data_IF_164533255365
#
_entry.id   IF_164533255365
#
_cell.length_a   1.000
_cell.length_b   1.000
_cell.length_c   1.000
_cell.angle_alpha   90.00
_cell.angle_beta   90.00
_cell.angle_gamma   90.00
#
_symmetry.space_group_name_H-M   'P 1'
#
loop_
_entity.id
_entity.type
_entity.pdbx_description
1 polymer ?
#
# COMPACT_ATOMS: atom_id res chain seq x y z
N UNK A 1 -21.01 0.03 6.26
CA UNK A 1 -21.34 0.15 5.27
C UNK A 1 -21.28 -0.71 4.32
N UNK A 2 -22.33 -1.35 3.73
CA UNK A 2 -22.22 -2.83 3.07
C UNK A 2 -22.48 -2.68 1.40
N UNK A 3 -21.59 -3.42 0.69
CA UNK A 3 -21.22 -4.12 -0.69
C UNK A 3 -21.41 -4.51 -1.20
N UNK A 4 -22.62 -4.65 -1.90
CA UNK A 4 -22.60 -5.64 -3.22
C UNK A 4 -21.84 -6.04 -4.33
N UNK A 5 -21.91 -7.16 -5.12
CA UNK A 5 -20.72 -7.56 -6.08
C UNK A 5 -21.57 -6.98 -7.63
N UNK A 6 -22.57 -6.18 -7.47
CA UNK A 6 -23.07 -5.66 -8.26
C UNK A 6 -22.93 -4.35 -8.70
N UNK A 7 -22.51 -3.95 -9.34
CA UNK A 7 -22.28 -2.26 -10.07
C UNK A 7 -23.53 -1.38 -9.89
N UNK A 8 -23.88 -0.12 -9.14
CA UNK A 8 -24.74 0.19 -8.89
C UNK A 8 -25.23 1.23 -10.24
N UNK A 9 -26.79 1.59 -10.27
CA UNK A 9 -27.15 2.24 -10.73
C UNK A 9 -27.15 3.78 -10.36
N UNK A 10 -26.66 4.49 -11.13
CA UNK A 10 -26.28 6.51 -10.68
C UNK A 10 -24.73 6.70 -10.60
N UNK A 11 -24.78 7.82 -10.49
CA UNK A 11 -23.36 8.57 -9.71
C UNK A 11 -22.63 8.22 -8.18
N UNK A 12 -22.08 7.33 -7.88
CA UNK A 12 -21.54 7.19 -6.89
C UNK A 12 -20.82 8.45 -6.39
N UNK A 13 -20.67 8.53 -4.77
CA UNK A 13 -20.18 9.10 -4.11
C UNK A 13 -18.96 9.20 -3.87
N UNK A 14 -17.94 9.78 -3.93
CA UNK A 14 -16.21 9.18 -3.69
C UNK A 14 -16.33 10.72 -2.63
N UNK A 15 -15.47 10.19 -1.33
CA UNK A 15 -14.90 11.53 -1.26
C UNK A 15 -13.43 11.51 -0.64
N UNK A 16 -13.23 13.03 -1.21
CA UNK A 16 -11.55 13.43 -1.43
C UNK A 16 -11.28 14.60 -0.36
N UNK A 17 -11.99 14.92 0.60
CA UNK A 17 -11.90 15.93 1.32
C UNK A 17 -12.30 14.88 2.82
N UNK A 18 -11.42 14.91 4.03
CA UNK A 18 -11.25 14.48 5.25
C UNK A 18 -12.47 14.78 5.82
N UNK A 19 -13.21 13.98 6.46
CA UNK A 19 -13.68 14.10 8.08
C UNK A 19 -12.79 14.34 9.53
N UNK A 20 -13.45 14.76 10.74
CA UNK A 20 -13.14 14.84 11.77
C UNK A 20 -12.65 13.74 12.20
N UNK A 21 -12.86 12.50 11.83
CA UNK A 21 -12.59 11.13 11.67
C UNK A 21 -12.74 10.14 11.10
N UNK A 22 -12.80 8.76 10.76
CA UNK A 22 -13.00 7.68 9.65
C UNK A 22 -11.86 7.91 8.79
N UNK A 23 -10.51 8.00 9.19
CA UNK A 23 -9.24 8.08 8.49
C UNK A 23 -9.30 7.18 7.81
N UNK A 24 -9.69 5.62 8.56
CA UNK A 24 -9.63 4.42 7.40
C UNK A 24 -11.03 3.93 6.93
N UNK A 25 -11.98 4.69 7.10
CA UNK A 25 -13.43 4.21 6.44
C UNK A 25 -13.39 4.42 4.75
N UNK A 26 -14.29 3.39 4.47
CA UNK A 26 -14.88 3.43 3.59
C UNK A 26 -14.73 4.72 2.27
N UNK A 27 -14.55 5.44 1.42
CA UNK A 27 -14.32 5.94 0.40
C UNK A 27 -15.21 6.39 -0.49
N UNK A 28 -15.85 5.41 -0.98
CA UNK A 28 -16.90 5.55 -1.71
C UNK A 28 -17.98 4.88 -1.30
N UNK A 29 -19.91 5.52 -1.19
CA UNK A 29 -20.71 5.33 -0.97
C UNK A 29 -21.23 3.74 -1.67
N UNK A 30 -21.17 3.18 -2.95
CA UNK A 30 -21.18 2.67 -3.50
C UNK A 30 -20.42 2.04 -4.93
N UNK A 31 -20.13 0.66 -5.30
CA UNK A 31 -19.79 0.32 -6.53
C UNK A 31 -20.43 1.44 -7.50
N UNK A 32 -19.30 1.68 -8.19
CA UNK A 32 -19.72 2.36 -9.46
C UNK A 32 -18.73 1.55 -10.64
N UNK A 33 -19.19 2.32 -12.37
CA UNK A 33 -18.65 1.62 -12.91
C UNK A 33 -16.57 1.76 -12.88
N UNK A 34 -16.85 2.91 -12.61
CA UNK A 34 -15.35 3.37 -12.75
C UNK A 34 -14.70 3.66 -11.07
N UNK A 35 -15.28 3.13 -10.17
CA UNK A 35 -14.87 3.46 -8.55
C UNK A 35 -14.13 2.00 -8.77
N UNK A 36 -13.08 2.55 -7.35
CA UNK A 36 -11.93 1.33 -6.50
C UNK A 36 -12.09 2.54 -5.36
N UNK A 37 -12.18 1.26 -4.71
CA UNK A 37 -11.40 1.44 -2.95
C UNK A 37 -10.64 0.21 -2.30
N UNK A 38 -9.33 0.09 -2.09
CA UNK A 38 -9.16 -0.97 -1.12
C UNK A 38 -8.14 -0.39 0.12
N UNK A 39 -7.79 -1.58 0.73
CA UNK A 39 -7.04 -1.55 1.74
C UNK A 39 -6.34 -2.19 1.69
N UNK A 40 -4.79 -1.52 2.28
CA UNK A 40 -3.52 -2.74 1.96
C UNK A 40 -2.54 -2.78 3.12
N UNK A 41 -2.62 -4.36 3.25
CA UNK A 41 -1.71 -4.23 4.78
C UNK A 41 -0.77 -4.64 4.13
N UNK A 42 0.66 -4.96 4.98
CA UNK A 42 1.86 -5.75 4.70
C UNK A 42 2.87 -5.78 5.75
N UNK A 43 3.66 -6.81 5.70
CA UNK A 43 4.58 -6.89 7.06
C UNK A 43 5.58 -7.30 5.68
N UNK A 44 7.23 -7.30 6.44
CA UNK A 44 8.48 -7.33 6.27
C UNK A 44 9.53 -7.95 7.15
N UNK A 45 10.00 -8.87 7.28
CA UNK A 45 11.13 -9.49 8.13
C UNK A 45 11.71 -8.67 8.21
N UNK A 46 13.09 -8.75 9.44
CA UNK A 46 14.00 -7.53 10.08
C UNK A 46 15.14 -7.60 8.97
N UNK A 47 15.03 -9.16 8.34
CA UNK A 47 16.17 -9.30 6.98
C UNK A 47 15.75 -9.02 5.87
N UNK A 48 14.82 -8.64 5.34
CA UNK A 48 14.10 -8.51 4.20
C UNK A 48 13.89 -9.75 3.24
N UNK A 49 13.81 -11.01 4.20
CA UNK A 49 14.00 -12.66 3.06
C UNK A 49 12.31 -12.80 3.33
N UNK A 50 11.48 -11.90 3.87
CA UNK A 50 9.97 -12.60 4.05
C UNK A 50 9.28 -11.38 4.03
N UNK A 51 8.27 -11.14 3.83
CA UNK A 51 7.09 -10.41 3.35
C UNK A 51 5.68 -10.97 3.39
N UNK A 52 4.41 -10.73 3.83
CA UNK A 52 3.13 -10.98 3.61
C UNK A 52 2.48 -9.42 3.45
N UNK A 53 1.00 -10.02 2.06
CA UNK A 53 0.53 -8.62 2.05
C UNK A 53 -0.45 -9.40 1.96
N UNK A 54 -1.97 -8.60 2.11
CA UNK A 54 -3.14 -8.53 1.82
C UNK A 54 -3.70 -7.23 1.39
N UNK A 55 -4.40 -7.32 0.21
CA UNK A 55 -5.25 -6.44 -0.32
C UNK A 55 -6.89 -6.52 -0.63
N UNK A 56 -7.40 -5.60 0.19
CA UNK A 56 -8.85 -5.61 0.45
C UNK A 56 -9.91 -5.10 -0.94
N UNK A 57 -10.14 -5.12 -2.15
CA UNK A 57 -11.22 -4.73 -2.98
C UNK A 57 -12.22 -4.69 -2.61
N UNK A 58 -13.26 -3.18 -3.38
CA UNK A 58 -14.10 -2.80 -3.44
C UNK A 58 -13.88 -2.39 -4.64
N UNK A 59 -13.90 -2.89 -6.09
CA UNK A 59 -13.62 -2.23 -7.20
C UNK A 59 -14.29 -2.79 -8.07
N UNK A 60 -14.59 -1.99 -9.37
CA UNK A 60 -15.19 -1.98 -10.64
C UNK A 60 -14.29 -3.01 -11.79
N UNK A 61 -14.19 -3.78 -12.93
CA UNK A 61 -13.32 -3.91 -13.79
C UNK A 61 -12.85 -2.57 -14.30
N UNK A 62 -13.45 -1.97 -14.72
CA UNK A 62 -13.01 -0.64 -15.25
C UNK A 62 -12.06 0.14 -14.20
N UNK A 63 -12.73 0.67 -12.86
CA UNK A 63 -12.10 1.24 -11.42
C UNK A 63 -10.75 0.57 -11.75
N UNK A 64 -10.56 -0.53 -11.67
CA UNK A 64 -8.86 -0.85 -11.36
C UNK A 64 -9.00 -2.02 -12.06
N UNK A 65 -8.32 -1.94 -13.12
CA UNK A 65 -8.23 -3.03 -14.82
C UNK A 65 -7.36 -3.90 -14.26
N UNK A 66 -6.59 -3.87 -13.59
CA UNK A 66 -5.30 -4.71 -12.97
C UNK A 66 -5.77 -6.00 -12.16
N UNK A 67 -6.59 -5.86 -11.52
CA UNK A 67 -7.98 -6.80 -11.20
C UNK A 67 -8.68 -7.43 -12.35
N UNK A 68 -8.15 -8.07 -12.89
CA UNK A 68 -8.57 -8.73 -14.43
C UNK A 68 -9.69 -9.57 -13.92
N UNK A 69 -10.19 -10.26 -12.50
CA UNK A 69 -11.19 -10.71 -12.10
C UNK A 69 -12.55 -9.60 -11.74
N UNK A 70 -11.97 -8.80 -11.63
CA UNK A 70 -12.94 -7.50 -11.04
C UNK A 70 -14.51 -7.28 -11.81
N UNK A 71 -14.25 -7.85 -13.21
CA UNK A 71 -15.36 -8.02 -13.91
C UNK A 71 -16.38 -9.29 -13.60
N UNK A 72 -15.93 -10.00 -13.11
CA UNK A 72 -16.79 -11.31 -12.08
C UNK A 72 -16.66 -11.35 -10.46
N UNK A 73 -15.76 -10.81 -10.05
CA UNK A 73 -15.60 -10.55 -8.55
C UNK A 73 -15.06 -9.24 -8.26
N UNK A 74 -15.68 -8.49 -8.44
CA UNK A 74 -15.44 -6.93 -7.89
C UNK A 74 -14.76 -6.88 -6.16
N UNK A 75 -15.49 -8.05 -5.71
CA UNK A 75 -15.31 -7.63 -4.17
C UNK A 75 -14.32 -8.92 -4.03
N UNK A 76 -13.27 -8.78 -3.72
CA UNK A 76 -12.60 -9.60 -3.53
C UNK A 76 -11.15 -9.70 -2.81
N UNK A 77 -10.15 -10.39 -2.18
CA UNK A 77 -9.27 -10.20 -1.31
C UNK A 77 -7.75 -10.86 -2.10
N UNK A 78 -6.42 -10.31 -2.36
CA UNK A 78 -5.08 -10.43 -2.70
C UNK A 78 -4.40 -11.00 -1.78
N UNK A 79 -3.94 -12.27 -1.65
CA UNK A 79 -3.06 -12.57 -0.41
C UNK A 79 -1.97 -12.63 -1.29
N UNK A 80 -0.56 -12.37 -0.87
CA UNK A 80 1.00 -12.77 -1.13
C UNK A 80 1.84 -12.95 -0.13
N UNK A 81 2.50 -13.88 -0.80
CA UNK A 81 3.93 -13.96 0.66
C UNK A 81 5.08 -14.23 0.13
N UNK A 82 6.05 -13.95 0.82
CA UNK A 82 7.50 -14.04 0.09
C UNK A 82 8.29 -14.91 0.96
N UNK A 83 8.58 -16.31 1.04
CA UNK A 83 9.09 -17.02 1.90
C UNK A 83 10.52 -17.18 2.29
N UNK A 84 11.04 -16.97 3.32
CA UNK A 84 12.53 -16.99 3.70
C UNK A 84 13.38 -18.17 2.52
N UNK A 85 12.90 -19.03 1.87
CA UNK A 85 14.13 -19.90 1.26
C UNK A 85 13.76 -18.87 -0.83
N UNK A 86 13.40 -17.68 -0.51
CA UNK A 86 13.03 -17.06 -1.78
C UNK A 86 11.52 -17.23 -3.37
N UNK A 87 10.95 -18.28 -2.23
CA UNK A 87 9.58 -18.62 -3.27
C UNK A 87 9.04 -17.63 -3.02
N UNK A 88 7.98 -17.17 -3.99
CA UNK A 88 6.61 -16.27 -3.80
C UNK A 88 5.58 -17.62 -3.69
N UNK A 89 4.23 -16.66 -3.34
CA UNK A 89 3.55 -17.48 -3.42
C UNK A 89 2.14 -16.39 -3.74
N UNK A 90 1.51 -16.28 -4.74
CA UNK A 90 0.02 -15.64 -4.84
C UNK A 90 -1.52 -16.41 -4.47
N UNK A 91 -2.57 -15.85 -3.95
CA UNK A 91 -3.47 -16.52 -3.58
C UNK A 91 -4.69 -14.80 -4.61
N UNK A 92 -5.23 -15.26 -5.47
CA UNK A 92 -6.09 -13.93 -5.97
C UNK A 92 -6.57 -14.73 -7.15
N UNK A 93 -8.03 -14.15 -7.03
CA UNK A 93 -8.95 -13.16 -6.07
C UNK A 93 -9.11 -14.29 -5.39
N UNK A 94 -9.48 -14.10 -3.82
CA UNK A 94 -10.57 -14.97 -3.22
C UNK A 94 -11.83 -13.93 -2.68
N UNK A 95 -13.01 -14.77 -3.68
CA UNK A 95 -13.72 -14.06 -4.10
C UNK A 95 -14.65 -13.95 -2.60
N UNK A 96 -15.73 -12.27 -2.84
CA UNK A 96 -16.03 -12.64 -1.70
C UNK A 96 -18.14 -12.04 -1.99
N UNK A 97 -18.85 -12.68 -1.82
CA UNK A 97 -20.19 -12.65 -2.06
C UNK A 97 -20.55 -11.79 -1.52
N UNK A 98 -20.41 -10.74 -0.47
CA UNK A 98 -20.87 -8.93 -0.38
C UNK A 98 -19.65 -8.55 0.71
N UNK A 99 -19.20 -7.24 1.05
CA UNK A 99 -18.19 -6.72 2.01
C UNK A 99 -19.30 -5.86 2.92
N UNK A 100 -19.11 -6.02 4.06
CA UNK A 100 -19.29 -5.63 5.21
C UNK A 100 -18.21 -4.66 5.98
N UNK A 101 -18.34 -2.82 5.85
CA UNK A 101 -17.36 -2.55 6.85
C UNK A 101 -17.93 -1.34 7.72
N UNK A 102 -16.93 -1.36 8.81
CA UNK A 102 -17.00 -1.02 9.58
C UNK A 102 -16.47 0.19 10.25
N UNK A 103 -16.99 1.93 10.93
CA UNK A 103 -16.01 3.01 10.88
C UNK A 103 -16.17 2.91 12.57
N UNK A 104 -14.79 3.23 13.33
CA UNK A 104 -15.12 3.56 14.38
C UNK A 104 -14.01 4.18 14.95
N UNK A 105 -14.28 5.72 15.53
CA UNK A 105 -13.16 6.54 15.28
C UNK A 105 -12.72 6.86 14.05
N UNK A 106 -11.13 6.95 13.68
CA UNK A 106 -10.29 7.25 12.74
C UNK A 106 -10.10 5.53 12.21
N UNK A 107 -10.64 4.51 12.60
CA UNK A 107 -9.96 2.82 12.38
C UNK A 107 -11.59 2.67 11.87
N UNK A 108 -11.08 1.55 11.10
CA UNK A 108 -12.02 0.56 10.22
C UNK A 108 -11.63 -1.12 10.81
N UNK A 109 -13.33 -2.06 10.53
CA UNK A 109 -12.99 -3.15 10.31
C UNK A 109 -13.82 -3.34 8.62
N UNK A 110 -13.32 -4.65 8.17
CA UNK A 110 -14.02 -5.43 6.83
C UNK A 110 -14.34 -6.60 7.48
N UNK A 111 -15.48 -7.07 6.43
CA UNK A 111 -15.36 -8.64 6.33
C UNK A 111 -15.95 -9.02 5.24
N UNK A 112 -15.05 -9.53 3.89
CA UNK A 112 -15.78 -9.88 2.91
C UNK A 112 -15.67 -11.36 3.07
N UNK A 113 -17.13 -11.65 3.16
CA UNK A 113 -17.93 -12.22 3.48
C UNK A 113 -18.20 -13.47 2.27
N UNK A 114 -18.05 -14.82 2.62
CA UNK A 114 -17.41 -15.60 1.81
C UNK A 114 -15.97 -15.98 1.15
N UNK A 115 -15.17 -15.10 1.42
CA UNK A 115 -13.60 -15.50 1.35
C UNK A 115 -12.64 -16.05 2.43
N UNK A 116 -13.49 -16.00 3.99
CA UNK A 116 -12.75 -16.10 5.13
C UNK A 116 -12.11 -15.00 5.56
N UNK A 117 -11.61 -13.97 4.91
CA UNK A 117 -10.67 -12.52 5.25
C UNK A 117 -11.43 -11.55 5.22
N UNK A 118 -10.94 -11.33 6.63
CA UNK A 118 -11.35 -10.38 7.37
C UNK A 118 -9.90 -9.17 8.39
N UNK A 119 -10.38 -7.50 8.24
CA UNK A 119 -9.43 -7.33 9.09
C UNK A 119 -10.61 -6.32 10.26
N UNK A 120 -9.72 -6.20 11.20
CA UNK A 120 -10.17 -5.24 12.80
C UNK A 120 -9.15 -3.77 13.22
N UNK A 121 -9.78 -3.01 12.83
CA UNK A 121 -8.74 -1.95 13.40
C UNK A 121 -9.32 -0.85 15.33
N UNK A 122 -8.76 -0.90 15.77
CA UNK A 122 -8.82 -0.06 16.79
C UNK A 122 -8.90 1.42 16.38
N UNK A 123 -9.87 2.19 17.33
CA UNK A 123 -10.64 3.61 16.79
C UNK A 123 -9.72 4.05 16.65
N UNK A 124 -8.45 4.11 17.76
CA UNK A 124 -7.58 5.21 17.42
C UNK A 124 -6.09 5.27 16.66
N UNK A 125 -6.49 4.00 15.94
CA UNK A 125 -5.37 3.24 14.77
C UNK A 125 -3.54 2.99 15.56
N UNK A 126 -4.00 2.39 16.96
CA UNK A 126 -3.15 2.13 17.35
C UNK A 126 -2.79 0.81 16.71
N UNK A 127 -3.83 -0.71 16.27
CA UNK A 127 -3.64 -1.38 16.02
C UNK A 127 -4.19 -2.33 15.30
N UNK A 128 -3.99 -3.13 14.26
CA UNK A 128 -5.23 -4.03 13.67
C UNK A 128 -4.41 -5.27 13.26
N UNK A 129 -5.49 -5.87 13.04
CA UNK A 129 -5.62 -7.34 13.27
C UNK A 129 -6.46 -8.38 11.98
N UNK A 130 -5.79 -8.82 11.10
CA UNK A 130 -5.97 -9.83 9.82
C UNK A 130 -6.35 -10.74 10.01
N UNK A 131 -7.44 -11.33 9.65
CA UNK A 131 -7.64 -12.50 9.96
C UNK A 131 -7.78 -13.66 8.95
N UNK A 132 -7.07 -14.81 8.44
CA UNK A 132 -7.38 -15.46 7.32
C UNK A 132 -8.19 -17.18 7.88
N UNK A 133 -9.22 -17.20 7.65
CA UNK A 133 -10.09 -18.62 7.81
C UNK A 133 -10.73 -19.03 6.70
N UNK A 134 -9.79 -19.46 5.51
CA UNK A 134 -10.44 -19.83 4.53
C UNK A 134 -9.32 -21.41 4.69
N UNK A 135 -9.40 -22.39 5.00
CA UNK A 135 -8.88 -23.49 5.08
C UNK A 135 -9.01 -24.59 3.66
N UNK A 136 -9.75 -24.03 2.79
CA UNK A 136 -10.34 -25.24 1.69
C UNK A 136 -9.23 -24.53 0.56
N UNK A 137 -8.80 -23.32 1.02
CA UNK A 137 -7.50 -22.91 -0.30
C UNK A 137 -6.23 -23.09 0.45
N UNK A 138 -6.31 -22.96 1.97
CA UNK A 138 -5.16 -23.35 2.83
C UNK A 138 -4.73 -21.69 3.42
N UNK A 139 -5.57 -21.03 3.03
CA UNK A 139 -5.31 -19.48 4.01
C UNK A 139 -5.77 -19.53 5.33
N UNK A 140 -5.05 -19.63 6.25
CA UNK A 140 -5.22 -19.17 7.91
C UNK A 140 -4.28 -19.26 8.51
N UNK A 141 -4.69 -18.49 9.74
CA UNK A 141 -4.09 -17.76 10.64
C UNK A 141 -4.13 -16.09 10.72
N UNK A 142 -3.14 -15.42 11.46
CA UNK A 142 -3.51 -13.96 12.03
C UNK A 142 -2.29 -13.41 11.16
N UNK A 143 -2.24 -12.55 11.18
CA UNK A 143 -1.35 -10.87 10.64
C UNK A 143 -1.90 -9.72 11.23
N UNK A 144 -0.76 -9.19 12.54
CA UNK A 144 -1.27 -8.04 13.47
C UNK A 144 -0.53 -7.00 13.41
N UNK A 145 -0.34 -5.52 13.29
CA UNK A 145 0.23 -4.43 13.60
C UNK A 145 -0.10 -4.02 14.94
N UNK A 146 1.01 -3.45 15.05
CA UNK A 146 0.86 -2.10 16.63
C UNK A 146 1.82 -0.99 15.79
N UNK A 147 0.77 0.23 15.66
CA UNK A 147 1.67 1.14 14.54
C UNK A 147 2.27 2.00 16.29
N UNK A 148 3.65 2.46 15.14
CA UNK A 148 4.63 2.94 15.88
C UNK A 148 4.74 4.76 16.10
N UNK A 149 3.48 5.36 15.03
CA UNK A 149 3.31 6.45 14.74
C UNK A 149 2.46 6.89 14.22
N UNK A 150 2.06 8.65 14.10
CA UNK A 150 0.84 9.00 13.30
C UNK A 150 0.62 8.49 12.06
N UNK A 151 -0.92 8.45 11.64
CA UNK A 151 -1.18 8.26 10.13
C UNK A 151 -1.19 9.81 9.70
N UNK A 152 -1.07 9.60 8.57
CA UNK A 152 -1.15 11.22 7.50
C UNK A 152 -1.81 11.00 6.10
N UNK A 153 -2.02 11.82 5.73
CA UNK A 153 -2.49 12.32 4.17
C UNK A 153 -0.61 12.53 3.65
N UNK A 154 -0.71 12.42 1.93
CA UNK A 154 -0.19 13.12 1.21
C UNK A 154 1.09 14.10 2.18
N UNK A 155 -0.21 15.18 1.87
CA UNK A 155 0.31 16.72 2.37
C UNK A 155 0.80 17.14 3.82
N UNK A 156 0.32 16.13 4.61
CA UNK A 156 -0.48 16.66 6.30
C UNK A 156 -0.74 15.60 6.67
N UNK A 157 -0.81 15.81 8.27
CA UNK A 157 -1.32 15.06 9.32
C UNK A 157 -2.85 14.28 9.28
N UNK A 158 -2.93 13.03 9.34
CA UNK A 158 -4.70 13.18 10.05
C UNK A 158 -5.68 14.43 10.65
N UNK A 159 -6.37 14.53 10.03
CA UNK A 159 -7.35 15.59 10.33
C UNK A 159 -8.93 16.51 9.89
N UNK A 160 -9.39 17.38 10.01
CA UNK A 160 -10.50 17.56 9.30
C UNK A 160 -10.18 18.16 7.81
N UNK A 161 -11.20 18.51 6.96
CA UNK A 161 -10.78 19.22 5.90
C UNK A 161 -9.92 19.17 5.29
N UNK A 162 -8.85 18.27 5.28
CA UNK A 162 -8.05 17.95 4.14
C UNK A 162 -8.31 17.53 3.11
N UNK A 163 -6.84 18.06 1.96
CA UNK A 163 -7.17 17.07 0.54
C UNK A 163 -6.63 15.75 0.81
N UNK A 164 -7.42 14.71 0.69
CA UNK A 164 -7.05 13.52 0.71
C UNK A 164 -6.13 12.57 -0.62
N UNK A 165 -6.30 13.87 -1.78
CA UNK A 165 -5.26 13.50 -3.18
C UNK A 165 -4.56 13.17 -3.33
N UNK A 166 -3.82 11.70 -3.56
CA UNK A 166 -2.14 11.80 -3.71
C UNK A 166 -2.00 12.20 -5.35
N UNK A 167 -2.82 11.86 -6.17
CA UNK A 167 -3.13 12.71 -7.64
C UNK A 167 -5.09 12.77 -7.94
N UNK A 168 -4.85 14.05 -8.91
CA UNK A 168 -6.22 14.31 -8.92
C UNK A 168 -6.63 12.86 -9.34
N UNK A 169 -8.19 12.30 -8.79
CA UNK A 169 -8.91 11.42 -8.80
C UNK A 169 -8.28 10.19 -7.99
N UNK A 170 -7.14 10.05 -7.43
CA UNK A 170 -6.79 9.17 -6.78
C UNK A 170 -6.08 9.61 -4.99
N UNK A 171 -7.03 9.18 -4.04
CA UNK A 171 -7.41 9.19 -2.80
C UNK A 171 -6.42 8.39 -2.38
N UNK A 172 -5.61 9.15 -1.30
CA UNK A 172 -4.62 8.27 -0.14
C UNK A 172 -4.87 8.57 1.37
N UNK A 173 -4.51 7.74 2.51
CA UNK A 173 -4.36 7.83 3.29
C UNK A 173 -3.55 6.57 3.88
N UNK A 174 -2.62 7.05 4.58
CA UNK A 174 -1.78 5.95 5.56
C UNK A 174 -1.56 6.64 6.61
N UNK A 175 -2.53 5.16 6.97
CA UNK A 175 -3.36 4.85 8.37
C UNK A 175 -1.91 4.35 9.39
N UNK A 176 -1.27 3.36 8.92
CA UNK A 176 0.08 3.23 9.56
C UNK A 176 1.28 3.06 9.12
N UNK A 177 2.34 4.19 9.04
CA UNK A 177 3.57 4.40 7.67
C UNK A 177 4.60 3.34 8.41
N UNK A 178 4.86 3.31 9.96
CA UNK A 178 5.45 1.98 10.50
C UNK A 178 4.76 1.54 11.44
N UNK A 179 5.01 0.20 11.47
CA UNK A 179 4.41 -0.78 12.93
C UNK A 179 5.17 -2.01 13.06
N UNK A 180 4.95 -2.46 14.23
CA UNK A 180 5.57 -3.88 14.50
C UNK A 180 4.47 -4.81 14.16
N UNK A 181 5.14 -5.74 13.05
CA UNK A 181 4.23 -6.56 12.89
C UNK A 181 4.00 -8.02 13.38
N UNK A 182 3.51 -8.66 13.55
CA UNK A 182 3.94 -10.13 13.91
C UNK A 182 2.83 -10.96 12.78
N UNK A 183 3.33 -11.93 11.96
CA UNK A 183 2.87 -12.63 10.90
C UNK A 183 3.14 -14.39 11.23
N UNK A 184 2.03 -14.72 11.31
CA UNK A 184 1.75 -16.34 11.86
C UNK A 184 0.18 -16.86 10.93
N UNK A 185 0.91 -17.44 9.72
CA UNK A 185 -0.40 -17.38 8.85
C UNK A 185 0.01 -18.65 8.22
N UNK A 186 -0.65 -19.37 7.13
CA UNK A 186 -0.92 -20.43 6.27
C UNK A 186 -1.12 -19.80 5.04
N UNK A 187 -0.07 -20.01 3.80
CA UNK A 187 -0.48 -19.58 2.38
C UNK A 187 -0.34 -20.71 1.44
N UNK A 188 -1.35 -21.05 0.58
CA UNK A 188 -1.04 -22.69 -0.10
C UNK A 188 -0.87 -23.69 1.18
N UNK A 189 -1.27 -23.74 2.42
CA UNK A 189 -0.76 -24.66 3.45
C UNK A 189 0.73 -24.46 3.78
N UNK A 190 1.62 -23.98 3.76
CA UNK A 190 2.84 -23.35 4.02
C UNK A 190 2.88 -22.99 4.58
N UNK A 191 3.52 -22.74 6.03
CA UNK A 191 3.13 -21.77 6.84
C UNK A 191 5.02 -20.49 6.71
N UNK A 192 4.15 -19.58 6.92
CA UNK A 192 4.65 -18.32 7.45
C UNK A 192 4.46 -17.78 8.19
N UNK A 193 5.76 -17.47 8.92
CA UNK A 193 5.96 -17.20 10.50
C UNK A 193 7.12 -16.44 10.84
N UNK A 194 6.79 -14.93 11.16
CA UNK A 194 8.11 -13.74 11.25
C UNK A 194 7.42 -12.68 12.18
N UNK A 195 8.44 -11.83 12.85
CA UNK A 195 8.04 -10.49 13.44
C UNK A 195 8.77 -9.63 12.55
N UNK A 196 8.48 -8.29 12.28
CA UNK A 196 8.90 -7.72 11.21
C UNK A 196 8.16 -5.96 11.16
N UNK A 197 8.65 -5.53 10.42
CA UNK A 197 7.94 -3.50 10.16
C UNK A 197 6.80 -4.59 9.41
N UNK A 198 5.99 -3.38 9.47
CA UNK A 198 4.56 -3.96 9.15
C UNK A 198 3.99 -2.30 8.43
N UNK A 199 2.88 -2.09 7.75
CA UNK A 199 2.16 -0.90 6.85
C UNK A 199 1.22 -1.13 6.62
N UNK A 200 0.52 0.10 6.80
CA UNK A 200 -1.25 0.05 6.24
C UNK A 200 -1.61 1.34 5.54
N UNK A 201 -1.93 1.11 4.42
CA UNK A 201 -2.95 2.58 3.71
C UNK A 201 -4.44 1.89 3.13
N UNK A 202 -4.45 2.68 2.49
CA UNK A 202 -5.83 2.75 1.86
C UNK A 202 -5.65 4.03 0.57
N UNK A 203 -6.29 2.94 -1.01
CA UNK A 203 -6.19 3.91 -1.69
C UNK A 203 -7.60 3.97 -2.61
N UNK A 204 -7.99 4.68 -2.89
CA UNK A 204 -9.65 4.93 -3.95
C UNK A 204 -9.79 5.86 -4.89
N UNK A 205 -10.86 6.02 -6.06
CA UNK A 205 -10.66 6.74 -6.92
C UNK A 205 -12.31 6.58 -7.83
N UNK A 206 -12.76 7.76 -8.32
CA UNK A 206 -13.61 7.96 -9.19
C UNK A 206 -13.27 7.66 -10.49
N UNK A 207 -12.28 7.53 -11.15
CA UNK A 207 -12.13 7.43 -12.64
C UNK A 207 -11.26 6.32 -12.60
N UNK A 208 -11.27 5.39 -13.90
CA UNK A 208 -9.89 4.45 -14.05
C UNK A 208 -8.74 4.56 -13.39
N UNK A 209 -8.47 3.64 -12.33
CA UNK A 209 -6.91 4.41 -12.03
C UNK A 209 -5.85 4.00 -13.43
N UNK A 210 -5.93 3.82 -14.27
CA UNK A 210 -4.85 3.64 -15.32
C UNK A 210 -5.13 4.98 -16.46
N UNK A 211 -5.90 5.62 -15.82
CA UNK A 211 -6.43 6.97 -16.37
C UNK A 211 -5.62 8.28 -15.50
N UNK A 212 -5.30 8.02 -14.68
CA UNK A 212 -5.31 9.00 -13.60
C UNK A 212 -3.35 9.10 -13.31
N UNK A 213 -3.13 8.10 -13.93
CA UNK A 213 -1.47 8.53 -13.65
C UNK A 213 -1.07 7.80 -14.83
N UNK A 214 0.65 7.86 -15.10
CA UNK A 214 1.22 7.33 -16.37
C UNK A 214 2.17 6.01 -15.20
N UNK A 215 3.25 6.70 -14.73
CA UNK A 215 3.79 5.70 -13.85
C UNK A 215 3.80 6.50 -12.59
N UNK A 216 3.87 5.67 -11.14
CA UNK A 216 4.76 5.73 -9.70
C UNK A 216 5.65 4.13 -9.57
N UNK A 217 6.74 5.13 -8.35
CA UNK A 217 7.30 4.13 -7.58
C UNK A 217 6.83 4.87 -6.18
N UNK A 218 6.05 3.67 -5.48
CA UNK A 218 5.89 3.37 -4.27
C UNK A 218 6.63 2.56 -2.99
N UNK A 219 6.85 2.86 -1.79
CA UNK A 219 7.29 2.07 -0.99
C UNK A 219 7.58 2.63 0.16
N UNK A 220 7.84 1.69 1.39
CA UNK A 220 8.17 1.84 2.38
C UNK A 220 9.60 1.18 3.16
N UNK A 221 9.74 1.03 3.68
CA UNK A 221 11.73 1.14 4.70
C UNK A 221 11.37 0.94 6.26
N UNK A 222 11.76 0.69 6.82
CA UNK A 222 12.24 0.77 8.39
C UNK A 222 14.04 0.63 8.62
N UNK A 223 14.93 1.10 8.88
CA UNK A 223 16.10 1.57 8.93
C UNK A 223 16.77 2.37 9.69
N UNK A 224 17.71 2.06 10.41
CA UNK A 224 18.47 2.76 11.40
C UNK A 224 17.35 3.71 12.95
N UNK A 225 16.33 2.87 13.04
CA UNK A 225 15.18 3.50 13.78
C UNK A 225 14.33 4.52 12.89
N UNK A 226 14.57 4.56 12.11
CA UNK A 226 13.61 5.85 10.96
C UNK A 226 12.53 4.42 10.00
N UNK A 227 11.08 4.81 9.89
CA UNK A 227 10.16 4.13 9.09
C UNK A 227 9.84 5.30 7.61
N UNK A 228 10.14 5.15 7.03
CA UNK A 228 10.28 5.99 5.43
C UNK A 228 8.88 5.50 4.76
N UNK A 229 8.30 6.66 4.44
CA UNK A 229 6.83 6.04 3.01
C UNK A 229 7.16 6.99 1.79
N UNK A 230 7.88 6.53 1.00
CA UNK A 230 8.06 7.66 -0.25
C UNK A 230 7.02 7.57 -1.61
N UNK A 231 6.48 8.19 -2.21
CA UNK A 231 6.04 7.78 -3.61
C UNK A 231 6.72 9.27 -4.54
N UNK A 232 7.15 8.39 -5.78
CA UNK A 232 7.14 9.46 -6.98
C UNK A 232 6.54 9.20 -8.34
N UNK A 233 5.87 9.85 -8.57
CA UNK A 233 4.78 9.32 -9.54
C UNK A 233 4.48 10.65 -10.91
N UNK A 234 4.32 9.99 -12.19
CA UNK A 234 4.41 10.99 -12.95
C UNK A 234 2.57 10.76 -13.21
N UNK A 235 2.42 12.43 -13.35
CA UNK A 235 0.95 12.11 -13.60
C UNK A 235 0.32 12.29 -15.34
N UNK A 236 -1.12 12.22 -15.81
CA UNK A 236 -1.25 12.03 -16.77
C UNK A 236 -0.67 13.15 -17.86
N UNK A 237 -0.27 14.54 -17.46
CA UNK A 237 0.06 15.27 -18.00
C UNK A 237 1.48 15.01 -17.90
N UNK A 238 2.11 14.11 -17.12
CA UNK A 238 3.39 14.12 -17.25
C UNK A 238 4.16 14.84 -16.63
N UNK A 239 3.45 15.27 -15.28
CA UNK A 239 4.04 16.19 -14.47
C UNK A 239 4.62 15.37 -12.87
N UNK A 240 5.76 15.13 -12.75
CA UNK A 240 6.15 14.40 -11.73
C UNK A 240 5.91 14.94 -10.48
N UNK A 241 5.29 14.38 -9.45
CA UNK A 241 4.64 14.58 -8.69
C UNK A 241 5.15 13.51 -7.15
N UNK A 242 5.28 14.30 -5.92
CA UNK A 242 6.31 12.98 -4.69
C UNK A 242 5.52 13.24 -3.99
N UNK A 243 5.51 12.57 -2.87
CA UNK A 243 5.23 12.48 -1.69
C UNK A 243 6.25 11.74 -0.44
N UNK A 244 6.69 12.31 0.62
CA UNK A 244 7.68 11.60 1.61
C UNK A 244 6.91 12.13 2.72
N UNK A 245 7.63 10.57 4.02
CA UNK A 245 6.95 10.73 5.63
C UNK A 245 8.02 10.20 5.89
N UNK A 246 8.83 10.43 7.06
CA UNK A 246 9.84 9.63 7.99
C UNK A 246 9.28 9.77 9.16
N UNK A 247 9.29 9.19 10.16
CA UNK A 247 8.93 8.76 11.32
C UNK A 247 10.65 8.16 12.07
N UNK A 248 10.92 8.79 12.92
CA UNK A 248 12.14 8.70 14.20
C UNK A 248 11.74 8.07 15.39
N UNK A 249 11.73 7.22 15.90
CA UNK A 249 11.41 7.05 17.24
C UNK A 249 9.73 7.46 17.44
N UNK A 250 9.02 7.40 16.82
CA UNK A 250 7.52 7.56 16.61
C UNK A 250 7.26 8.79 16.40
N UNK A 251 8.36 9.84 16.11
CA UNK A 251 8.26 10.92 16.03
C UNK A 251 8.15 11.67 14.17
N UNK A 252 6.98 12.28 13.87
CA UNK A 252 7.66 13.11 12.76
C UNK A 252 8.69 14.05 12.42
N UNK A 253 9.78 13.01 11.56
CA UNK A 253 10.66 13.82 11.18
C UNK A 253 10.97 14.72 9.67
N UNK A 254 10.42 13.74 9.04
CA UNK A 254 9.56 14.21 7.54
C UNK A 254 8.38 14.46 7.05
N UNK A 255 7.32 14.96 6.43
CA UNK A 255 6.89 15.03 5.69
C UNK A 255 6.33 16.20 4.52
N UNK A 256 6.52 15.80 3.32
CA UNK A 256 5.90 16.40 2.29
C UNK A 256 5.78 15.92 1.05
N UNK A 257 4.69 16.34 0.09
CA UNK A 257 4.47 16.61 -1.29
C UNK A 257 4.60 17.22 -2.42
N UNK A 258 5.84 17.87 -2.09
CA UNK A 258 6.19 18.68 -3.11
C UNK A 258 7.82 18.74 -3.52
N UNK A 259 8.43 18.78 -2.75
CA UNK A 259 10.06 18.66 -3.01
C UNK A 259 10.60 17.82 -1.74
N UNK A 260 11.98 17.63 -2.24
CA UNK A 260 12.54 16.93 -1.02
C UNK A 260 12.33 15.58 -1.02
N UNK A 261 11.71 14.91 -1.82
CA UNK A 261 12.09 13.14 -2.05
C UNK A 261 12.22 13.57 -3.93
N UNK A 262 12.97 12.57 -3.62
CA UNK A 262 13.62 11.49 -5.26
C UNK A 262 13.85 10.26 -5.31
N UNK A 263 12.86 9.30 -6.24
CA UNK A 263 12.97 7.97 -6.51
C UNK A 263 13.98 8.23 -7.92
N UNK A 264 14.59 7.00 -7.73
CA UNK A 264 15.61 6.87 -9.43
C UNK A 264 15.75 5.45 -9.51
N UNK A 265 15.65 4.65 -10.66
CA UNK A 265 16.31 3.39 -10.97
C UNK A 265 17.82 3.64 -11.33
N UNK A 266 18.17 2.86 -10.49
CA UNK A 266 19.57 2.60 -11.33
C UNK A 266 20.18 2.22 -12.67
N UNK A 267 19.31 1.13 -12.89
CA UNK A 267 19.64 0.77 -14.01
C UNK A 267 18.82 0.41 -15.33
N UNK A 268 17.79 1.45 -15.14
CA UNK A 268 16.74 1.37 -16.65
C UNK A 268 16.34 2.76 -16.43
N UNK A 269 15.82 3.32 -17.43
CA UNK A 269 15.49 4.54 -17.76
C UNK A 269 14.27 5.27 -16.93
N UNK A 270 14.43 6.43 -16.43
CA UNK A 270 13.06 7.13 -15.69
C UNK A 270 12.30 8.27 -16.53
N UNK A 271 11.05 8.24 -16.54
CA UNK A 271 10.50 7.53 -15.47
C UNK A 271 9.89 6.37 -16.44
N UNK A 272 9.51 5.18 -15.74
CA UNK A 272 9.50 3.96 -16.28
C UNK A 272 8.41 3.69 -16.97
N UNK A 273 7.91 3.08 -18.05
CA UNK A 273 6.45 2.76 -19.16
C UNK A 273 6.19 1.47 -19.25
N UNK A 274 5.51 1.14 -20.08
CA UNK A 274 5.07 -0.04 -20.52
C UNK A 274 6.34 -0.78 -21.03
N UNK A 275 7.33 -0.42 -21.67
CA UNK A 275 8.47 -0.96 -22.31
C UNK A 275 9.60 -0.61 -21.68
N UNK A 276 9.55 -0.20 -20.20
CA UNK A 276 10.89 -0.14 -19.74
C UNK A 276 11.02 -1.27 -18.99
N UNK A 277 12.76 -2.10 -18.59
CA UNK A 277 12.82 -3.11 -18.06
C UNK A 277 12.33 -2.65 -16.39
N UNK A 278 12.57 -3.35 -15.83
CA UNK A 278 12.02 -3.76 -14.03
C UNK A 278 13.53 -3.65 -13.80
N UNK A 279 13.95 -2.01 -12.82
CA UNK A 279 14.87 -2.46 -12.36
C UNK A 279 15.29 -2.89 -10.92
N UNK A 280 16.31 -3.39 -10.68
CA UNK A 280 16.81 -4.22 -9.44
C UNK A 280 17.33 -3.78 -8.51
N UNK A 281 17.30 -2.13 -8.51
CA UNK A 281 17.60 -1.55 -7.29
C UNK A 281 17.27 -0.14 -7.66
N UNK A 282 16.34 0.55 -6.57
CA UNK A 282 16.03 1.87 -6.61
C UNK A 282 17.61 3.02 -6.11
N UNK A 283 17.51 4.03 -5.89
CA UNK A 283 17.69 4.99 -4.72
C UNK A 283 16.67 5.53 -4.37
N UNK A 284 17.56 6.25 -3.24
CA UNK A 284 15.93 6.97 -2.54
C UNK A 284 16.59 8.14 -1.95
N UNK A 285 16.35 9.57 -1.82
CA UNK A 285 16.90 10.95 -1.69
C UNK A 285 16.18 11.36 -0.70
N UNK A 286 15.66 12.04 0.54
CA UNK A 286 15.28 12.54 1.25
C UNK A 286 15.26 13.44 1.81
N UNK A 287 14.65 14.86 1.88
CA UNK A 287 15.46 16.03 3.02
C UNK A 287 14.28 15.48 4.47
N UNK A 288 15.17 15.98 5.13
CA UNK A 288 14.06 16.19 7.22
C UNK A 288 14.06 17.43 6.89
N UNK A 289 13.00 17.55 8.08
CA UNK A 289 12.18 18.80 8.04
C UNK A 289 13.56 19.94 8.88
N UNK A 290 14.76 19.23 9.43
CA UNK A 290 16.07 19.97 9.88
C UNK A 290 16.68 20.02 9.28
N UNK A 291 16.69 19.37 8.11
CA UNK A 291 17.24 19.67 6.57
C UNK A 291 18.79 18.70 6.78
N UNK A 292 18.35 17.53 7.38
CA UNK A 292 19.39 16.51 7.15
C UNK A 292 18.93 15.78 6.13
N UNK A 293 19.78 15.47 5.06
CA UNK A 293 19.57 14.83 3.96
C UNK A 293 19.55 13.12 4.28
N UNK A 294 18.67 12.45 3.84
CA UNK A 294 18.66 10.77 3.68
C UNK A 294 19.04 10.42 2.52
N UNK A 295 20.55 9.62 2.12
CA UNK A 295 20.49 8.83 0.65
C UNK A 295 20.67 7.71 1.25
N UNK A 296 19.80 6.86 0.01
CA UNK A 296 19.54 5.49 0.21
C UNK A 296 19.47 4.69 -1.12
N UNK A 297 19.98 3.18 -0.65
CA UNK A 297 19.56 2.29 -1.78
C UNK A 297 18.78 1.18 -1.94
N UNK A 298 17.83 1.39 -2.23
CA UNK A 298 17.10 -0.30 -2.00
C UNK A 298 17.14 -0.84 -2.83
N UNK A 299 17.60 -2.54 -2.75
CA UNK A 299 18.52 -3.46 -3.28
C UNK A 299 16.99 -4.79 -3.22
N UNK A 300 16.66 -4.89 -4.63
CA UNK A 300 15.87 -6.29 -4.32
C UNK A 300 16.33 -7.37 -3.81
N UNK A 301 15.88 -8.07 -2.90
CA UNK A 301 15.99 -9.94 -2.51
C UNK A 301 14.78 -10.82 -3.31
N UNK A 302 13.53 -10.55 -3.33
CA UNK A 302 12.51 -11.11 -4.01
C UNK A 302 11.51 -10.65 -4.77
N UNK A 303 11.31 -10.83 -5.98
CA UNK A 303 9.97 -10.02 -6.59
C UNK A 303 8.94 -10.84 -5.79
N UNK A 304 8.04 -10.32 -5.24
CA UNK A 304 7.05 -10.90 -4.66
C UNK A 304 5.80 -10.73 -5.89
N UNK A 305 5.21 -10.20 -6.85
CA UNK A 305 4.28 -9.87 -7.70
C UNK A 305 5.38 -9.13 -8.86
N UNK A 306 5.04 -9.52 -10.32
CA UNK A 306 5.16 -9.26 -11.63
C UNK A 306 4.11 -9.48 -12.69
N UNK A 307 3.45 -8.66 -12.96
CA UNK A 307 2.42 -8.93 -14.17
C UNK A 307 2.88 -7.67 -15.01
N UNK A 308 3.88 -7.29 -15.36
CA UNK A 308 4.29 -6.78 -16.34
C UNK A 308 4.14 -4.98 -16.18
N UNK A 309 3.37 -4.24 -15.96
CA UNK A 309 2.77 -2.94 -15.82
C UNK A 309 2.95 -2.30 -14.19
N UNK A 310 2.87 -3.70 -12.92
CA UNK A 310 2.85 -3.74 -12.04
C UNK A 310 4.08 -4.39 -11.36
N UNK A 311 5.02 -4.62 -10.91
CA UNK A 311 5.83 -5.11 -9.99
C UNK A 311 6.08 -5.04 -8.60
N UNK A 312 5.64 -5.52 -7.72
CA UNK A 312 6.43 -5.55 -5.94
C UNK A 312 7.32 -6.09 -6.11
N UNK A 313 8.43 -5.47 -5.45
CA UNK A 313 9.54 -6.26 -4.50
C UNK A 313 9.63 -6.25 -3.10
N UNK A 314 10.60 -7.12 -2.28
CA UNK A 314 11.08 -7.18 -1.65
C UNK A 314 12.52 -7.05 -0.97
N UNK A 315 13.10 -6.44 0.35
CA UNK A 315 14.76 -6.55 -0.20
C UNK A 315 14.95 -5.41 1.32
N UNK A 316 16.86 -5.04 1.03
CA UNK A 316 17.26 -4.34 1.80
C UNK A 316 17.05 -2.69 1.55
N UNK A 317 17.21 -2.03 2.53
CA UNK A 317 18.01 -0.72 2.25
C UNK A 317 18.90 0.07 2.87
N UNK A 318 19.81 0.51 2.41
CA UNK A 318 21.00 0.46 2.86
C UNK A 318 20.92 2.43 2.74
N UNK A 319 20.65 2.77 4.19
CA UNK A 319 20.34 4.34 4.13
C UNK A 319 21.64 4.91 4.87
N UNK A 320 22.17 6.86 4.24
CA UNK A 320 23.19 7.30 5.30
C UNK A 320 22.17 7.84 5.48
N UNK A 321 22.33 8.42 6.75
CA UNK A 321 21.40 9.70 7.06
C UNK A 321 22.10 10.58 8.19
N UNK A 322 22.48 11.87 7.93
CA UNK A 322 23.42 12.81 8.51
C UNK A 322 24.30 12.05 9.19
N UNK A 323 25.15 11.38 8.33
CA UNK A 323 26.30 10.53 7.88
C UNK A 323 26.70 9.14 8.35
N UNK A 324 25.47 9.08 9.19
CA UNK A 324 25.33 7.49 9.59
C UNK A 324 24.46 6.56 9.20
N UNK A 325 25.45 5.36 8.41
CA UNK A 325 25.15 4.59 7.90
C UNK A 325 24.32 3.30 8.14
N UNK A 326 23.22 2.78 7.98
CA UNK A 326 22.30 1.71 8.87
C UNK A 326 21.70 0.86 7.24
N UNK A 327 21.72 -0.20 7.48
CA UNK A 327 21.00 -1.26 6.67
C UNK A 327 19.58 -1.42 7.81
N UNK A 328 18.52 -2.12 7.08
CA UNK A 328 17.07 -2.48 7.14
C UNK A 328 16.37 -3.40 6.14
N UNK A 329 15.01 -3.19 6.12
CA UNK A 329 14.26 -3.94 5.01
C UNK A 329 13.14 -2.74 4.39
N UNK A 330 12.94 -3.07 3.12
CA UNK A 330 12.10 -2.70 2.48
C UNK A 330 10.94 -3.44 1.37
N UNK A 331 10.32 -2.48 1.56
CA UNK A 331 9.09 -3.62 0.67
C UNK A 331 8.62 -2.24 -0.47
N UNK A 332 8.48 -2.19 -1.95
CA UNK A 332 8.39 -1.05 -2.82
C UNK A 332 7.79 -1.89 -3.69
N UNK A 333 6.81 -0.56 -5.07
CA UNK A 333 5.94 -1.23 -6.19
C UNK A 333 6.60 -0.31 -7.31
N UNK A 334 6.33 -0.51 -8.10
CA UNK A 334 5.99 0.14 -9.62
C UNK A 334 5.00 0.18 -10.40
N UNK A 335 4.60 0.97 -10.76
CA UNK A 335 3.13 0.86 -12.21
C UNK A 335 4.29 1.33 -12.94
N UNK A 336 3.82 0.91 -13.91
CA UNK A 336 4.53 1.76 -15.60
C UNK A 336 2.81 1.24 -16.82
N UNK A 337 2.03 2.03 -16.93
CA UNK A 337 1.04 1.99 -17.38
C UNK A 337 1.28 2.78 -18.73
N UNK A 338 1.70 3.62 -18.53
CA UNK A 338 1.88 4.58 -20.12
C UNK A 338 2.90 3.88 -21.04
N UNK A 339 2.42 3.95 -22.09
CA UNK A 339 3.89 3.76 -23.34
C UNK A 339 4.29 4.58 -23.62
N UNK A 340 4.47 6.35 -22.73
CA UNK A 340 5.29 7.50 -22.75
C UNK A 340 5.85 7.70 -21.84
N UNK A 341 6.82 8.18 -21.48
CA UNK A 341 7.24 8.88 -20.37
C UNK A 341 5.83 9.86 -19.61
#
# INVERSE_FOLDING_TARGET
MNFSPITSIGTPQVQFTSCPSQADGPRIDKLGLSTFDWWYFDAVSTDGSQAFTVIFFTSSAIGFSFDFFSAVDPLNVWVFASFGDGSPASVFPVPAVSVTTTTNGDGASGEWHGSGISFEGEPDLSSYVVKLDNPVIGLTGTFTLKSRGPGHYNCGPLGPNQDEQLLPHIGWVNVMPGADAVVDVKVLGKPLKFEGHGYHDKNWGDIPFITALKSWYWGHASVGGYDLVFFDMIDPQGINKVGGYALKDGEVVAQTCTTGVKIRPIDTPYPPTIFTAVPKSLTLNMTLNDGTHLDAVLTQVTTQLNIGIYVRWIGTIEATIGGLTSTGSALWDQFAVSPTP
#
